data_IF_915366311499
#
_entry.id   IF_915366311499
#
_cell.length_a   1.000
_cell.length_b   1.000
_cell.length_c   1.000
_cell.angle_alpha   90.00
_cell.angle_beta   90.00
_cell.angle_gamma   90.00
#
_symmetry.space_group_name_H-M   'P 1'
#
loop_
_entity.id
_entity.type
_entity.pdbx_description
1 polymer ?
#
# COMPACT_ATOMS: atom_id res chain seq x y z
N UNK A 1 -7.01 -3.87 12.10
CA UNK A 1 -6.45 -4.47 11.75
C UNK A 1 -5.09 -3.96 10.48
N UNK A 2 -3.63 -4.29 10.81
CA UNK A 2 -2.96 -3.56 9.59
C UNK A 2 -2.91 -4.13 8.28
N UNK A 3 -2.42 -3.27 6.93
CA UNK A 3 -2.63 -3.62 6.09
C UNK A 3 -1.84 -4.89 5.91
N UNK A 4 -0.51 -5.09 6.41
CA UNK A 4 0.32 -6.08 6.57
C UNK A 4 -0.31 -7.69 6.89
N UNK A 5 -1.10 -7.22 8.51
CA UNK A 5 -2.15 -8.34 8.58
C UNK A 5 -3.21 -8.67 7.59
N UNK A 6 -3.79 -7.81 7.41
CA UNK A 6 -4.93 -8.22 5.83
C UNK A 6 -4.54 -8.67 4.90
N UNK A 7 -3.31 -8.27 4.06
CA UNK A 7 -2.55 -9.10 3.13
C UNK A 7 -2.10 -10.08 2.88
N UNK A 8 -1.72 -10.89 4.54
CA UNK A 8 -1.43 -12.18 4.93
C UNK A 8 -2.63 -12.82 5.32
N UNK A 9 -3.91 -12.39 5.71
CA UNK A 9 -4.97 -13.32 5.72
C UNK A 9 -5.06 -13.79 4.23
N UNK A 10 -5.46 -12.98 3.03
CA UNK A 10 -5.65 -13.13 1.69
C UNK A 10 -4.68 -13.57 1.17
N UNK A 11 -3.20 -14.72 1.43
CA UNK A 11 -2.48 -14.78 1.22
C UNK A 11 -1.40 -14.68 1.17
N UNK A 12 -1.41 -13.31 0.92
CA UNK A 12 0.02 -12.62 0.00
C UNK A 12 1.54 -13.02 0.76
N UNK A 13 2.50 -13.46 0.40
CA UNK A 13 3.51 -13.19 1.62
C UNK A 13 4.70 -12.35 0.70
N UNK A 14 4.95 -12.19 -0.52
CA UNK A 14 5.84 -11.65 -1.44
C UNK A 14 5.29 -10.79 -1.73
N UNK A 15 5.13 -9.56 -1.96
CA UNK A 15 4.49 -8.35 -2.70
C UNK A 15 5.30 -7.39 -3.59
N UNK A 16 4.63 -6.82 -4.40
CA UNK A 16 5.57 -5.16 -5.14
C UNK A 16 3.93 -4.50 -4.87
N UNK A 17 3.94 -3.02 -4.53
CA UNK A 17 3.41 -2.09 -4.21
C UNK A 17 3.40 -1.24 -5.33
N UNK A 18 2.52 -0.70 -6.87
CA UNK A 18 2.50 -0.02 -7.58
C UNK A 18 1.51 1.13 -6.91
N UNK A 19 2.18 2.10 -6.54
CA UNK A 19 1.40 3.31 -6.29
C UNK A 19 1.54 4.58 -7.19
N UNK A 20 0.46 5.28 -7.23
CA UNK A 20 -0.30 6.09 -8.03
C UNK A 20 -0.83 7.79 -7.43
N UNK A 21 -0.25 8.59 -7.00
CA UNK A 21 -1.24 9.72 -7.05
C UNK A 21 -2.35 10.52 -7.41
N UNK A 22 -2.54 11.63 -7.10
CA UNK A 22 -3.48 12.34 -7.41
C UNK A 22 -2.92 13.15 -9.11
N UNK A 23 -1.68 13.35 -8.82
CA UNK A 23 -1.18 14.11 -9.75
C UNK A 23 -0.59 12.76 -10.91
N UNK A 24 -1.28 12.15 -10.93
CA UNK A 24 -0.86 11.26 -11.74
C UNK A 24 1.30 10.41 -11.61
N UNK A 25 1.86 11.08 -10.59
CA UNK A 25 2.88 10.29 -10.03
C UNK A 25 3.33 8.64 -10.16
N UNK A 26 4.11 8.15 -10.43
CA UNK A 26 3.72 6.49 -10.18
C UNK A 26 5.27 6.25 -9.42
N UNK A 27 5.11 5.79 -8.53
CA UNK A 27 6.32 5.00 -7.71
C UNK A 27 5.72 3.08 -7.81
N UNK A 28 6.83 2.15 -7.70
CA UNK A 28 6.92 1.32 -7.37
C UNK A 28 7.61 0.58 -6.30
N UNK A 29 6.93 0.12 -5.05
CA UNK A 29 7.90 -0.12 -3.56
C UNK A 29 7.91 -1.78 -3.69
N UNK A 30 8.69 -2.09 -4.37
CA UNK A 30 9.26 -3.84 -4.91
C UNK A 30 9.91 -4.36 -3.73
N UNK A 31 9.77 -5.67 -3.92
CA UNK A 31 10.62 -6.76 -2.78
C UNK A 31 9.66 -6.53 -1.57
N UNK A 32 8.71 -6.28 -0.97
CA UNK A 32 8.09 -6.48 0.12
C UNK A 32 7.34 -7.41 0.26
N UNK A 33 8.44 -8.40 1.71
CA UNK A 33 8.38 -9.14 2.53
C UNK A 33 7.13 -9.38 3.41
N UNK A 34 5.51 -9.67 3.34
CA UNK A 34 5.55 -9.14 4.38
C UNK A 34 5.26 -10.20 5.45
N UNK A 35 5.97 -10.93 5.73
CA UNK A 35 6.57 -11.47 7.19
C UNK A 35 7.96 -10.45 7.61
N UNK A 36 8.91 -9.76 6.83
CA UNK A 36 9.61 -9.38 7.59
C UNK A 36 9.25 -7.71 7.75
N UNK A 37 8.33 -6.94 7.39
CA UNK A 37 8.15 -5.81 7.41
C UNK A 37 7.52 -5.48 8.50
N UNK A 38 7.74 -4.58 9.20
CA UNK A 38 6.98 -3.97 10.65
C UNK A 38 5.70 -3.60 10.70
N UNK A 39 6.05 -1.99 9.65
CA UNK A 39 4.55 -1.54 9.80
C UNK A 39 4.84 -1.40 8.32
N UNK A 40 3.80 -1.34 7.59
CA UNK A 40 3.61 -1.04 5.53
C UNK A 40 3.25 0.39 5.67
N UNK A 41 2.58 0.36 6.21
CA UNK A 41 1.64 2.13 6.47
C UNK A 41 2.89 3.15 6.81
N UNK A 42 3.55 2.74 7.40
CA UNK A 42 4.73 3.93 8.11
C UNK A 42 5.91 3.94 6.69
N UNK A 43 6.01 2.78 5.75
CA UNK A 43 7.15 2.36 4.65
C UNK A 43 6.37 3.01 4.04
N UNK A 44 5.22 3.25 3.62
CA UNK A 44 4.51 4.22 2.70
C UNK A 44 3.99 5.37 3.02
N UNK A 45 4.81 6.01 4.26
CA UNK A 45 3.81 7.06 4.85
C UNK A 45 2.52 7.33 4.14
N UNK A 46 1.93 6.57 4.88
CA UNK A 46 0.02 6.59 4.58
C UNK A 46 -0.21 6.76 5.79
N UNK A 47 -1.57 7.70 5.86
CA UNK A 47 -2.13 8.07 6.89
C UNK A 47 -3.13 6.60 7.23
N UNK A 48 -2.97 6.09 8.41
CA UNK A 48 -3.61 4.40 8.72
C UNK A 48 -5.16 4.50 8.93
N UNK A 49 -5.22 5.51 9.42
CA UNK A 49 -7.24 6.10 9.58
C UNK A 49 -7.75 6.23 8.08
N UNK A 50 -6.69 6.61 6.70
CA UNK A 50 -7.29 6.78 5.76
C UNK A 50 -7.41 5.72 4.69
N UNK A 51 -6.76 4.37 5.11
CA UNK A 51 -7.22 3.10 3.90
C UNK A 51 -7.82 2.58 4.11
N UNK A 52 -8.57 2.56 2.99
CA UNK A 52 -9.58 1.89 2.44
C UNK A 52 -8.85 0.90 1.45
N UNK A 53 -9.55 -0.71 1.73
CA UNK A 53 -8.49 -1.65 1.34
C UNK A 53 -9.77 -2.42 0.16
N UNK A 54 -9.56 -2.85 -0.89
CA UNK A 54 -10.71 -3.44 -2.68
C UNK A 54 -9.33 -4.82 -2.59
N UNK A 55 -9.46 -5.63 -1.79
CA UNK A 55 -8.79 -6.70 -1.76
C UNK A 55 -9.46 -8.03 -2.81
N UNK A 56 -10.57 -8.01 -2.83
CA UNK A 56 -11.48 -9.17 -3.40
C UNK A 56 -11.51 -8.85 -4.92
N UNK A 57 -10.71 -7.86 -5.48
CA UNK A 57 -11.21 -7.93 -7.13
C UNK A 57 -9.56 -8.55 -8.15
N UNK A 58 -9.83 -8.50 -9.12
CA UNK A 58 -9.02 -9.30 -9.97
C UNK A 58 -7.50 -8.37 -9.77
N UNK A 59 -7.54 -7.39 -9.65
CA UNK A 59 -6.62 -6.27 -9.27
C UNK A 59 -6.56 -5.98 -7.98
N UNK A 60 -6.52 -6.39 -6.69
CA UNK A 60 -6.42 -6.14 -5.30
C UNK A 60 -5.40 -4.60 -5.36
N UNK A 61 -6.25 -3.73 -4.81
CA UNK A 61 -5.48 -2.57 -4.00
C UNK A 61 -6.25 -1.75 -3.34
N UNK A 62 -5.35 -0.98 -2.32
CA UNK A 62 -6.02 0.22 -1.53
C UNK A 62 -5.70 1.50 -1.92
N UNK A 63 -6.69 2.54 -1.57
CA UNK A 63 -6.55 3.86 -1.46
C UNK A 63 -6.27 4.57 -0.08
N UNK A 64 -5.68 5.13 -0.20
CA UNK A 64 -5.50 6.24 1.29
C UNK A 64 -4.21 7.73 0.82
N UNK A 65 -4.27 8.15 1.98
CA UNK A 65 -3.46 9.64 1.85
C UNK A 65 -2.33 9.37 2.45
N UNK A 66 -1.07 9.76 1.52
CA UNK A 66 -0.37 9.43 2.24
C UNK A 66 0.06 10.96 2.20
N UNK A 67 1.44 10.85 3.45
CA UNK A 67 1.87 12.11 4.56
C UNK A 67 3.30 11.91 4.36
N UNK A 68 3.75 12.12 3.43
CA UNK A 68 5.29 12.22 2.98
C UNK A 68 6.21 13.33 3.81
N UNK A 69 6.82 13.53 5.04
CA UNK A 69 7.90 14.37 5.39
C UNK A 69 8.18 15.30 3.77
N UNK A 70 7.82 16.84 4.21
CA UNK A 70 8.01 18.14 3.04
C UNK A 70 6.82 18.35 1.74
N UNK A 71 6.00 16.98 2.26
CA UNK A 71 5.09 17.18 1.10
C UNK A 71 3.52 17.20 1.51
N UNK A 72 2.90 18.35 0.69
CA UNK A 72 1.17 18.31 1.04
C UNK A 72 0.17 16.73 1.22
N UNK A 73 -0.46 16.69 2.01
CA UNK A 73 -0.77 15.41 1.88
C UNK A 73 -1.85 15.18 0.47
N UNK A 74 -1.61 14.13 0.03
CA UNK A 74 -1.73 13.29 -1.31
C UNK A 74 -2.44 12.42 -1.27
N UNK A 75 -3.90 11.93 -2.38
CA UNK A 75 -4.82 10.48 -2.37
C UNK A 75 -3.68 9.77 -3.34
N UNK A 76 -3.21 8.74 -2.71
CA UNK A 76 -2.58 7.71 -3.08
C UNK A 76 -3.41 6.85 -3.73
N UNK A 77 -3.24 5.66 -4.93
CA UNK A 77 -3.92 4.37 -4.98
C UNK A 77 -2.97 3.49 -5.27
N UNK A 78 -2.69 1.78 -4.08
CA UNK A 78 -1.75 1.23 -4.21
C UNK A 78 -2.38 0.04 -4.83
N UNK A 79 -1.41 -0.34 -5.90
CA UNK A 79 -1.96 -1.81 -6.80
C UNK A 79 -0.87 -2.71 -5.83
N UNK A 80 -1.62 -4.12 -5.49
CA UNK A 80 -1.14 -5.03 -4.83
C UNK A 80 -0.47 -5.98 -6.02
N UNK A 81 1.08 -6.49 -6.39
CA UNK A 81 1.36 -7.30 -7.05
C UNK A 81 1.87 -8.46 -6.53
N UNK A 82 1.44 -9.50 -6.73
CA UNK A 82 2.05 -10.66 -6.41
C UNK A 82 3.02 -11.38 -7.38
N UNK A 83 4.14 -12.11 -6.57
CA UNK A 83 5.10 -12.93 -7.04
C UNK A 83 5.57 -13.96 -6.48
#
# INVERSE_FOLDING_TARGET
MELKDRLLTYGFDNIDIFLIDDEKNQETVSNISLHKVTDLEYKLYLDPDSIEYHLDHEDPYFTATQQAPDKEPIGVKGYILEW
#
